data_IF_070453751397
#
_entry.id   IF_070453751397
#
_cell.length_a   1.000
_cell.length_b   1.000
_cell.length_c   1.000
_cell.angle_alpha   90.00
_cell.angle_beta   90.00
_cell.angle_gamma   90.00
#
_symmetry.space_group_name_H-M   'P 1'
#
loop_
_entity.id
_entity.type
_entity.pdbx_description
1 polymer ?
#
# COMPACT_ATOMS: atom_id res chain seq x y z
N UNK A 1 -41.77 2.78 -23.19
CA UNK A 1 -41.23 3.05 -21.86
C UNK A 1 -39.59 3.86 -21.74
N UNK A 2 -39.81 4.96 -20.86
CA UNK A 2 -38.56 5.96 -20.67
C UNK A 2 -37.82 5.14 -20.20
N UNK A 3 -36.07 5.00 -20.80
CA UNK A 3 -35.10 4.20 -20.50
C UNK A 3 -34.49 5.29 -19.24
N UNK A 4 -35.15 5.76 -18.17
CA UNK A 4 -34.40 6.92 -17.46
C UNK A 4 -33.91 5.82 -16.06
N UNK A 5 -34.90 4.79 -15.90
CA UNK A 5 -34.23 3.91 -15.26
C UNK A 5 -32.89 3.17 -15.22
N UNK A 6 -32.23 3.51 -16.59
CA UNK A 6 -30.67 2.89 -16.82
C UNK A 6 -29.89 4.28 -16.27
N UNK A 7 -29.95 5.28 -16.67
CA UNK A 7 -29.58 6.79 -16.55
C UNK A 7 -29.85 6.57 -14.44
N UNK A 8 -30.50 6.44 -14.24
CA UNK A 8 -30.67 6.11 -12.76
C UNK A 8 -29.69 5.39 -11.98
N UNK A 9 -30.04 3.58 -12.41
CA UNK A 9 -28.64 2.95 -12.08
C UNK A 9 -27.59 2.97 -12.21
N UNK A 10 -26.95 4.05 -12.95
CA UNK A 10 -25.70 4.58 -13.28
C UNK A 10 -25.10 5.26 -12.09
N UNK A 11 -25.85 6.33 -12.02
CA UNK A 11 -25.66 7.09 -10.69
C UNK A 11 -25.83 6.65 -9.15
N UNK A 12 -27.07 5.73 -9.23
CA UNK A 12 -26.97 4.64 -7.90
C UNK A 12 -25.37 3.68 -7.67
N UNK A 13 -25.23 3.41 -8.69
CA UNK A 13 -24.10 2.27 -8.44
C UNK A 13 -22.47 3.48 -8.50
N UNK A 14 -22.53 4.80 -8.99
CA UNK A 14 -21.47 5.02 -8.72
C UNK A 14 -21.41 5.88 -7.26
N UNK A 15 -22.62 6.11 -7.00
CA UNK A 15 -22.89 6.38 -5.17
C UNK A 15 -22.51 5.20 -4.61
N UNK A 16 -22.91 3.99 -4.71
CA UNK A 16 -22.41 2.99 -3.66
C UNK A 16 -20.96 3.06 -4.19
N UNK A 17 -20.41 2.94 -5.27
CA UNK A 17 -19.11 2.54 -5.49
C UNK A 17 -17.86 3.45 -4.56
N UNK A 18 -18.17 4.98 -4.56
CA UNK A 18 -18.03 5.88 -3.74
C UNK A 18 -18.39 5.82 -2.19
N UNK A 19 -19.39 5.05 -1.72
CA UNK A 19 -19.37 4.79 -0.31
C UNK A 19 -18.63 3.61 -0.27
N UNK A 20 -18.21 2.57 -0.61
CA UNK A 20 -17.18 1.63 -0.77
C UNK A 20 -15.90 2.14 -0.58
N UNK A 21 -15.34 2.84 -1.36
CA UNK A 21 -14.21 3.87 -1.30
C UNK A 21 -13.97 4.93 0.43
N UNK A 22 -14.77 5.39 0.41
CA UNK A 22 -15.52 5.89 1.97
C UNK A 22 -14.85 5.42 3.03
N UNK A 23 -15.58 3.91 3.30
CA UNK A 23 -16.20 2.83 3.78
C UNK A 23 -14.22 2.21 4.25
N UNK A 24 -13.70 2.27 3.23
CA UNK A 24 -12.30 1.73 3.15
C UNK A 24 -11.54 2.51 3.75
N UNK A 25 -11.85 3.52 3.44
CA UNK A 25 -10.62 4.85 3.70
C UNK A 25 -10.52 5.05 5.37
N UNK A 26 -11.68 5.09 5.93
CA UNK A 26 -12.06 5.19 6.91
C UNK A 26 -11.72 3.94 7.46
N UNK A 27 -12.27 2.75 7.24
CA UNK A 27 -11.55 1.50 7.95
C UNK A 27 -10.32 1.46 8.52
N UNK A 28 -9.55 2.02 7.41
CA UNK A 28 -8.18 1.88 7.41
C UNK A 28 -7.31 3.71 7.61
N UNK A 29 -7.85 4.58 8.12
CA UNK A 29 -7.66 5.98 8.35
C UNK A 29 -6.32 5.90 9.97
N UNK A 30 -6.51 4.77 10.45
CA UNK A 30 -5.14 4.51 11.52
C UNK A 30 -4.23 3.56 10.99
N UNK A 31 -4.18 2.90 9.96
CA UNK A 31 -3.19 1.72 9.16
C UNK A 31 -2.05 2.63 9.06
N UNK A 32 -1.10 2.33 8.95
CA UNK A 32 0.37 3.14 9.05
C UNK A 32 0.59 2.70 7.67
N UNK A 33 1.32 3.95 7.33
CA UNK A 33 1.46 3.89 5.49
C UNK A 33 0.31 3.97 4.45
N UNK A 34 -0.55 3.71 4.99
CA UNK A 34 -2.08 4.12 4.29
C UNK A 34 -2.29 4.85 3.24
N UNK A 35 -2.54 4.81 2.14
CA UNK A 35 -2.53 5.25 1.14
C UNK A 35 -4.27 5.25 0.47
N UNK A 36 -4.87 6.72 0.97
CA UNK A 36 -6.27 7.02 0.75
C UNK A 36 -6.68 6.17 -0.70
N UNK A 37 -7.32 5.98 -0.88
CA UNK A 37 -8.27 5.57 -2.77
C UNK A 37 -8.74 6.53 -2.90
N UNK A 38 -8.56 7.30 -4.02
CA UNK A 38 -9.66 7.95 -4.75
C UNK A 38 -10.37 7.44 -6.17
N UNK A 39 -11.73 7.83 -5.86
CA UNK A 39 -12.51 7.25 -7.15
C UNK A 39 -13.06 8.72 -7.68
N UNK A 40 -12.67 9.24 -8.97
CA UNK A 40 -13.34 10.22 -10.34
C UNK A 40 -14.55 10.08 -10.55
N UNK A 41 -16.10 10.48 -10.79
CA UNK A 41 -16.44 10.58 -11.87
C UNK A 41 -16.73 11.33 -12.86
N UNK A 42 -17.07 11.07 -13.69
CA UNK A 42 -17.60 12.01 -14.77
C UNK A 42 -18.57 12.04 -15.39
N UNK A 43 -19.82 12.93 -15.61
CA UNK A 43 -20.46 12.81 -16.99
C UNK A 43 -20.35 12.67 -18.30
N UNK A 44 -21.11 11.65 -18.62
CA UNK A 44 -20.89 11.55 -20.04
C UNK A 44 -21.91 11.30 -20.56
N UNK A 45 -22.27 12.57 -21.28
CA UNK A 45 -23.70 13.06 -22.18
C UNK A 45 -23.94 11.42 -23.05
N UNK A 46 -25.25 10.93 -23.01
CA UNK A 46 -26.13 10.36 -23.89
C UNK A 46 -26.31 10.72 -25.28
N UNK A 47 -25.45 10.50 -26.42
CA UNK A 47 -26.09 10.59 -27.62
C UNK A 47 -26.76 9.84 -28.16
N UNK A 48 -27.89 9.90 -29.36
CA UNK A 48 -28.71 9.00 -29.91
C UNK A 48 -29.85 9.67 -29.81
N UNK A 49 -30.92 9.38 -30.59
CA UNK A 49 -32.40 10.04 -30.33
C UNK A 49 -32.72 10.35 -28.86
N UNK A 50 -33.64 10.83 -28.59
CA UNK A 50 -33.92 11.19 -27.18
C UNK A 50 -33.86 12.56 -26.54
N UNK A 51 -33.68 12.81 -25.54
CA UNK A 51 -33.31 13.89 -24.69
C UNK A 51 -32.14 14.33 -24.26
N UNK A 52 -31.49 15.39 -24.80
CA UNK A 52 -29.96 15.52 -24.47
C UNK A 52 -29.58 15.53 -23.27
N UNK A 53 -30.59 16.16 -22.23
CA UNK A 53 -30.36 16.35 -20.93
C UNK A 53 -29.46 14.87 -20.14
N UNK A 54 -29.89 13.91 -20.65
CA UNK A 54 -29.30 12.56 -19.83
C UNK A 54 -27.78 12.43 -19.82
N UNK A 55 -27.26 11.84 -18.63
CA UNK A 55 -25.64 11.42 -18.53
C UNK A 55 -25.60 10.85 -17.61
N UNK A 56 -24.95 9.68 -18.11
CA UNK A 56 -24.08 8.85 -17.29
C UNK A 56 -23.33 8.66 -16.47
N UNK A 57 -23.04 8.75 -15.29
CA UNK A 57 -22.22 8.63 -14.22
C UNK A 57 -21.29 7.59 -14.43
N UNK A 58 -19.52 7.58 -15.35
CA UNK A 58 -19.10 6.44 -15.28
C UNK A 58 -17.36 7.13 -14.66
N UNK A 59 -17.27 6.08 -13.80
CA UNK A 59 -15.89 6.06 -13.00
C UNK A 59 -14.75 6.06 -13.81
N UNK A 60 -13.81 7.70 -14.24
CA UNK A 60 -12.83 7.85 -14.79
C UNK A 60 -11.24 7.32 -14.07
N UNK A 61 -11.33 7.32 -13.36
CA UNK A 61 -10.12 7.04 -12.63
C UNK A 61 -10.37 6.56 -11.09
N UNK A 62 -9.20 5.30 -10.62
CA UNK A 62 -8.74 4.82 -9.58
C UNK A 62 -7.76 4.76 -9.26
N UNK A 63 -7.35 5.90 -8.40
CA UNK A 63 -5.93 6.22 -7.58
C UNK A 63 -5.94 6.39 -6.67
N UNK A 64 -5.09 6.55 -6.04
CA UNK A 64 -4.73 6.40 -4.50
C UNK A 64 -3.70 7.76 -4.15
N UNK A 65 -3.55 8.82 -3.20
CA UNK A 65 -2.89 9.79 -2.32
C UNK A 65 -1.62 9.34 -2.32
N UNK A 66 -0.68 10.14 -2.90
CA UNK A 66 0.62 9.48 -2.18
C UNK A 66 1.70 10.52 -1.82
N UNK A 67 0.36 11.70 -1.30
CA UNK A 67 0.79 12.56 -0.13
C UNK A 67 1.79 12.20 1.35
N UNK A 68 2.54 11.76 1.82
CA UNK A 68 2.94 11.37 3.19
C UNK A 68 2.50 12.27 4.10
N UNK A 69 1.92 11.01 4.92
CA UNK A 69 1.34 11.96 6.44
C UNK A 69 2.62 12.50 7.34
N UNK A 70 2.39 13.00 8.32
CA UNK A 70 3.87 13.17 9.32
C UNK A 70 4.09 12.41 9.90
N UNK A 71 5.35 12.06 9.97
CA UNK A 71 6.40 11.07 10.29
C UNK A 71 6.28 11.21 11.79
N UNK A 72 5.89 10.34 12.81
CA UNK A 72 5.69 10.15 14.03
C UNK A 72 7.13 9.19 14.64
N UNK A 73 7.76 9.70 15.23
CA UNK A 73 8.93 9.05 16.14
C UNK A 73 8.03 7.85 16.93
N UNK A 74 8.21 6.92 17.61
CA UNK A 74 7.80 6.09 18.11
C UNK A 74 8.77 4.86 18.98
N UNK A 75 10.33 5.40 18.78
CA UNK A 75 11.14 5.11 19.17
C UNK A 75 11.96 3.52 19.36
N UNK A 76 10.96 2.50 18.76
CA UNK A 76 11.47 1.29 18.36
C UNK A 76 12.54 1.13 17.12
N UNK A 77 13.81 0.38 17.34
CA UNK A 77 14.61 0.44 16.44
C UNK A 77 14.21 -0.42 15.13
N UNK A 78 13.07 -1.19 14.60
CA UNK A 78 12.73 -1.49 13.96
C UNK A 78 11.44 -0.88 13.54
N UNK A 79 10.82 0.36 13.51
CA UNK A 79 10.23 1.29 12.87
C UNK A 79 10.84 1.88 12.42
N UNK A 80 10.59 2.09 10.68
CA UNK A 80 10.94 2.68 9.19
C UNK A 80 9.94 3.53 8.35
N UNK A 81 10.57 4.36 8.60
CA UNK A 81 9.80 5.40 7.17
C UNK A 81 10.45 5.44 6.08
N UNK A 82 9.62 4.98 4.95
CA UNK A 82 10.75 5.32 3.54
C UNK A 82 10.51 6.90 3.38
N UNK A 83 11.62 7.31 2.98
CA UNK A 83 11.80 8.88 2.41
C UNK A 83 11.31 8.61 1.22
N UNK A 84 11.20 10.24 0.07
CA UNK A 84 11.73 10.30 -1.13
C UNK A 84 10.84 9.27 -2.49
N UNK A 85 9.21 9.24 -1.48
CA UNK A 85 8.48 8.49 -2.36
C UNK A 85 8.77 6.89 -2.59
N UNK A 86 9.78 6.17 -1.68
CA UNK A 86 9.89 4.75 -1.97
C UNK A 86 9.11 4.12 -0.86
N UNK A 87 8.81 2.59 -1.67
CA UNK A 87 7.97 1.99 -1.29
C UNK A 87 8.81 0.57 -0.43
N UNK A 88 8.61 0.16 0.55
CA UNK A 88 9.26 -1.20 0.88
C UNK A 88 8.88 -2.72 0.12
N UNK A 89 9.33 -3.35 -0.40
CA UNK A 89 8.98 -4.48 -1.06
C UNK A 89 9.02 -5.90 -0.21
N UNK A 90 7.94 -6.49 -0.04
CA UNK A 90 7.11 -7.32 0.95
C UNK A 90 6.33 -8.70 0.02
N UNK A 91 6.90 -9.82 0.34
CA UNK A 91 6.11 -11.08 -0.17
C UNK A 91 4.50 -11.14 0.04
N UNK A 92 3.85 -11.02 -0.68
CA UNK A 92 2.33 -10.94 -0.89
C UNK A 92 2.09 -12.58 -0.17
N UNK A 93 0.52 -12.66 -0.13
CA UNK A 93 0.13 -13.78 0.60
C UNK A 93 0.13 -14.95 -0.86
N UNK A 94 0.00 -14.42 -1.98
CA UNK A 94 -0.23 -15.11 -3.28
C UNK A 94 1.60 -15.49 -3.75
N UNK A 95 2.05 -15.11 -2.60
CA UNK A 95 4.17 -15.30 -2.80
C UNK A 95 4.52 -14.58 -3.88
N UNK A 96 3.79 -13.66 -4.33
CA UNK A 96 4.49 -12.52 -5.43
C UNK A 96 4.76 -11.44 -4.65
N UNK A 97 5.83 -10.62 -5.13
CA UNK A 97 6.45 -9.78 -4.39
C UNK A 97 5.15 -8.28 -4.66
N UNK A 98 4.95 -7.43 -3.88
CA UNK A 98 4.31 -6.49 -3.33
C UNK A 98 4.68 -5.13 -2.66
N UNK A 99 4.26 -4.09 -2.96
CA UNK A 99 4.79 -2.95 -1.93
C UNK A 99 4.33 -2.26 -1.23
N UNK A 100 4.72 -1.80 -0.39
CA UNK A 100 4.16 -0.97 1.22
C UNK A 100 4.53 -0.22 1.36
N UNK A 101 4.16 1.25 2.23
CA UNK A 101 4.26 2.18 3.15
C UNK A 101 4.46 1.60 4.29
N UNK A 102 3.88 0.79 4.60
CA UNK A 102 3.84 0.48 6.46
C UNK A 102 5.25 -0.32 6.81
N UNK A 103 5.96 0.94 7.37
CA UNK A 103 7.60 0.34 8.10
C UNK A 103 6.75 -0.17 9.48
N UNK A 104 5.88 -0.90 10.06
CA UNK A 104 6.02 -1.30 11.14
C UNK A 104 6.59 -2.90 10.87
N UNK A 105 7.78 -2.90 11.34
CA UNK A 105 8.34 -4.22 11.42
C UNK A 105 8.48 -5.18 12.39
N UNK A 106 8.41 -6.34 12.44
CA UNK A 106 8.24 -7.72 13.43
C UNK A 106 9.02 -8.50 13.41
N UNK A 107 9.56 -9.12 14.22
CA UNK A 107 10.17 -10.53 14.04
C UNK A 107 9.61 -11.74 14.00
N UNK A 108 8.89 -12.66 13.81
CA UNK A 108 7.83 -13.64 13.59
C UNK A 108 8.72 -14.50 14.21
N UNK A 109 7.82 -15.69 15.14
CA UNK A 109 8.14 -16.73 15.38
C UNK A 109 9.15 -17.70 14.96
N UNK A 110 9.30 -17.71 13.93
CA UNK A 110 10.02 -18.34 12.82
C UNK A 110 11.21 -17.57 13.01
N UNK A 111 12.04 -16.16 13.09
CA UNK A 111 13.08 -15.26 12.90
C UNK A 111 12.86 -14.60 11.94
N UNK A 112 11.74 -14.66 10.78
CA UNK A 112 11.85 -13.94 9.63
C UNK A 112 10.92 -12.56 10.36
N UNK A 113 11.46 -11.61 9.57
CA UNK A 113 11.09 -10.36 9.73
C UNK A 113 10.00 -10.24 8.50
N UNK A 114 8.94 -9.46 9.33
CA UNK A 114 7.45 -9.46 8.75
C UNK A 114 7.12 -8.08 9.30
N UNK A 115 5.84 -7.45 8.02
CA UNK A 115 5.47 -6.19 8.52
C UNK A 115 4.53 -6.69 9.55
N UNK A 116 3.63 -6.17 10.74
CA UNK A 116 2.59 -5.98 11.54
C UNK A 116 1.38 -6.99 10.89
N UNK A 117 1.64 -6.98 9.22
CA UNK A 117 -0.08 -7.61 8.96
C UNK A 117 0.89 -8.91 8.79
N UNK A 118 1.87 -9.34 9.25
CA UNK A 118 2.43 -10.69 8.79
C UNK A 118 2.89 -10.93 7.61
N UNK A 119 3.27 -9.92 6.81
CA UNK A 119 3.68 -10.02 5.39
C UNK A 119 5.37 -9.92 5.50
N UNK A 120 6.19 -11.11 4.79
CA UNK A 120 7.81 -11.04 4.86
C UNK A 120 8.26 -10.01 4.36
N UNK A 121 9.16 -9.25 5.29
CA UNK A 121 9.87 -8.20 4.49
C UNK A 121 10.94 -8.42 3.50
N UNK A 122 11.48 -7.91 2.14
CA UNK A 122 12.27 -8.94 1.47
C UNK A 122 13.65 -7.99 1.52
N UNK A 123 14.56 -8.56 1.02
CA UNK A 123 15.57 -8.13 1.04
C UNK A 123 16.24 -7.35 0.02
N UNK A 124 17.23 -6.75 -0.65
CA UNK A 124 17.66 -6.73 -1.52
C UNK A 124 17.83 -7.18 -2.71
N UNK A 125 18.01 -8.58 -2.31
CA UNK A 125 18.41 -9.94 -3.26
C UNK A 125 17.04 -10.56 -3.54
N UNK A 126 15.75 -9.95 -3.25
CA UNK A 126 14.26 -10.62 -2.94
C UNK A 126 14.00 -11.92 -2.06
N UNK A 127 14.89 -12.37 -1.14
CA UNK A 127 14.65 -13.15 -0.21
C UNK A 127 14.42 -12.51 0.89
N UNK A 128 13.33 -13.31 1.76
CA UNK A 128 12.84 -12.68 2.88
C UNK A 128 13.79 -12.76 4.29
N UNK A 129 13.89 -11.80 4.79
CA UNK A 129 14.78 -11.06 5.94
C UNK A 129 14.74 -12.32 7.03
N UNK A 130 15.95 -12.71 7.64
CA UNK A 130 16.00 -13.65 8.71
C UNK A 130 16.56 -12.98 9.69
N UNK A 131 16.20 -13.31 10.76
CA UNK A 131 16.76 -12.73 12.70
C UNK A 131 17.65 -13.94 13.11
N UNK A 132 18.76 -13.95 13.41
CA UNK A 132 19.26 -15.41 14.41
C UNK A 132 18.58 -15.09 15.74
N UNK A 133 18.64 -16.06 16.18
CA UNK A 133 17.37 -16.51 17.58
C UNK A 133 17.96 -15.72 18.68
N UNK A 134 17.82 -14.98 19.18
CA UNK A 134 17.65 -13.38 20.66
C UNK A 134 18.51 -12.65 19.86
N UNK A 135 18.66 -12.11 18.78
CA UNK A 135 19.28 -11.13 18.36
C UNK A 135 18.38 -9.95 18.83
N UNK A 136 19.24 -8.93 19.08
CA UNK A 136 18.70 -7.56 18.76
C UNK A 136 19.13 -7.27 17.28
N UNK A 137 17.66 -6.70 16.80
CA UNK A 137 17.65 -5.67 15.53
C UNK A 137 17.81 -4.59 15.63
N UNK A 138 18.45 -3.67 14.36
CA UNK A 138 18.32 -2.38 14.14
C UNK A 138 18.28 -2.35 12.93
N UNK A 139 17.45 -1.49 12.45
CA UNK A 139 17.35 -1.07 10.82
C UNK A 139 18.09 0.64 10.61
N UNK A 140 19.33 1.05 10.34
CA UNK A 140 20.03 1.66 9.69
C UNK A 140 19.56 2.99 9.02
N UNK A 141 19.68 3.99 8.78
CA UNK A 141 19.21 5.08 7.73
C UNK A 141 19.02 4.58 6.66
N UNK A 142 20.47 3.91 6.38
CA UNK A 142 20.54 3.45 4.50
C UNK A 142 19.53 1.84 4.07
N UNK A 143 18.54 1.60 5.35
CA UNK A 143 18.01 0.14 5.12
C UNK A 143 18.78 -1.04 6.04
N UNK A 144 19.92 -0.65 5.68
CA UNK A 144 20.44 -1.83 6.64
C UNK A 144 19.91 -2.59 7.79
N UNK A 145 19.76 -3.74 7.87
CA UNK A 145 19.07 -4.23 9.25
C UNK A 145 20.25 -5.32 9.49
N UNK A 146 20.87 -4.51 10.54
CA UNK A 146 21.94 -5.08 11.93
C UNK A 146 21.34 -5.86 12.99
N UNK A 147 21.83 -7.67 12.93
CA UNK A 147 21.25 -8.26 14.40
C UNK A 147 23.03 -8.23 15.36
N UNK A 148 22.57 -7.61 16.86
CA UNK A 148 23.32 -8.32 17.78
C UNK A 148 22.86 -9.43 18.94
N UNK A 149 23.86 -10.27 18.61
CA UNK A 149 23.25 -11.36 19.50
C UNK A 149 24.64 -11.28 21.03
N UNK A 150 23.67 -11.28 21.68
CA UNK A 150 24.76 -10.91 22.97
C UNK A 150 25.48 -9.96 23.12
N UNK A 151 26.63 -10.22 23.61
CA UNK A 151 27.95 -9.18 23.58
C UNK A 151 29.09 -9.13 22.31
N UNK A 152 28.66 -9.83 21.18
CA UNK A 152 29.14 -9.73 19.99
C UNK A 152 29.21 -8.50 19.39
N UNK A 153 29.37 -8.52 17.96
CA UNK A 153 29.17 -6.64 17.22
C UNK A 153 28.01 -7.10 16.69
N UNK A 154 27.35 -6.01 15.77
CA UNK A 154 26.48 -6.26 15.33
C UNK A 154 26.76 -6.50 13.84
N UNK A 155 26.18 -7.68 13.09
CA UNK A 155 26.77 -7.98 11.45
C UNK A 155 25.11 -7.79 11.17
N UNK A 156 25.87 -7.28 9.77
CA UNK A 156 24.87 -7.06 8.73
C UNK A 156 23.92 -8.18 8.24
N UNK A 157 22.57 -8.52 8.03
CA UNK A 157 21.96 -9.57 7.83
C UNK A 157 20.91 -9.30 6.83
N UNK A 158 21.22 -8.22 6.25
CA UNK A 158 20.52 -8.38 4.96
C UNK A 158 20.05 -6.23 5.03
N UNK A 159 19.59 -5.97 3.63
CA UNK A 159 18.88 -4.67 3.66
C UNK A 159 17.60 -4.59 2.72
N UNK A 160 16.89 -3.70 3.22
CA UNK A 160 15.29 -3.65 3.06
C UNK A 160 15.43 -3.50 1.44
N UNK A 161 14.39 -4.04 0.86
CA UNK A 161 14.75 -3.91 -0.35
C UNK A 161 13.53 -2.75 -0.85
N UNK A 162 14.19 -1.79 -1.36
CA UNK A 162 12.97 -0.07 -1.43
C UNK A 162 12.52 0.38 -3.12
N UNK A 163 11.62 0.71 -2.75
CA UNK A 163 11.61 1.09 -4.94
C UNK A 163 10.95 2.38 -4.76
N UNK A 164 11.61 2.87 -5.83
CA UNK A 164 10.75 4.21 -6.21
C UNK A 164 9.96 3.68 -7.46
N UNK A 165 8.49 4.34 -8.01
CA UNK A 165 7.86 4.03 -8.48
C UNK A 165 8.03 5.28 -9.63
N UNK A 166 8.31 4.91 -10.57
CA UNK A 166 8.05 5.95 -11.71
C UNK A 166 7.09 6.22 -12.75
N UNK A 167 7.09 6.71 -13.76
CA UNK A 167 5.46 7.36 -14.63
C UNK A 167 5.39 6.43 -15.65
N UNK A 168 6.52 5.71 -15.84
CA UNK A 168 6.56 4.63 -17.11
C UNK A 168 6.37 3.48 -16.54
N UNK A 169 6.42 3.05 -15.08
CA UNK A 169 6.09 1.34 -14.03
C UNK A 169 5.16 2.06 -12.71
N UNK A 170 3.84 2.62 -13.15
CA UNK A 170 3.80 3.09 -11.98
C UNK A 170 2.69 2.34 -10.65
N UNK A 171 3.23 2.32 -9.68
CA UNK A 171 2.27 1.63 -8.47
C UNK A 171 0.63 1.15 -8.92
N UNK A 172 0.36 0.21 -8.97
CA UNK A 172 -1.19 -0.52 -9.13
C UNK A 172 -1.70 -0.64 -7.61
N UNK A 173 -2.34 -0.32 -6.91
CA UNK A 173 -3.32 -0.87 -5.57
C UNK A 173 -3.65 -2.32 -6.11
N UNK A 174 -3.65 -2.92 -5.45
CA UNK A 174 -4.28 -4.38 -5.48
C UNK A 174 -5.51 -4.59 -4.26
N UNK A 175 -6.32 -5.43 -4.65
CA UNK A 175 -7.55 -5.86 -3.59
C UNK A 175 -7.05 -6.11 -2.05
N UNK A 176 -5.74 -6.64 -1.98
CA UNK A 176 -5.16 -6.89 -0.87
C UNK A 176 -4.67 -5.80 -0.02
N UNK A 177 -5.04 -4.43 -0.55
CA UNK A 177 -4.42 -3.66 0.08
C UNK A 177 -3.15 -3.01 -0.60
N UNK A 178 -2.06 -3.93 -1.05
CA UNK A 178 -1.11 -3.91 -1.57
C UNK A 178 -0.52 -3.58 -2.93
N UNK A 179 0.56 -2.77 -2.86
CA UNK A 179 0.75 -2.21 -4.52
C UNK A 179 1.29 -3.33 -5.40
N UNK A 180 1.36 -3.41 -6.55
CA UNK A 180 2.19 -4.22 -7.62
C UNK A 180 2.67 -2.94 -9.16
N UNK A 181 3.63 -3.45 -9.33
CA UNK A 181 3.99 -2.89 -10.73
C UNK A 181 3.34 -3.42 -12.12
#
# INVERSE_FOLDING_TARGET
MDRLIYTAMTGANAAASRQSVIANNLANVSTNGFRAQLATYRAVPLRGEGATTRVFALEATAGHLDTAGPAMRTDRSLDVMAKDGAWFAVQGLDGTEAYTRNGHVEVATDGTLTTGNGLQVLSSDGSPITSPAGAELTIQPDGTVSAKVGNQPANAIGRLKLVVPTPEDPLVRSGDGLFRA
#
